data_IF_685117310619
#
_entry.id   IF_685117310619
#
_cell.length_a   1.000
_cell.length_b   1.000
_cell.length_c   1.000
_cell.angle_alpha   90.00
_cell.angle_beta   90.00
_cell.angle_gamma   90.00
#
_symmetry.space_group_name_H-M   'P 1'
#
loop_
_entity.id
_entity.type
_entity.pdbx_description
1 polymer ?
#
# COMPACT_ATOMS: atom_id res chain seq x y z
N UNK A 1 -9.82 30.35 21.75
CA UNK A 1 -9.92 28.92 20.92
C UNK A 1 -10.35 28.99 19.43
N UNK A 2 -10.02 28.40 18.83
CA UNK A 2 -9.68 28.00 17.34
C UNK A 2 -11.25 26.62 16.93
N UNK A 3 -12.15 27.15 16.56
CA UNK A 3 -13.26 26.67 16.06
C UNK A 3 -12.59 25.35 15.11
N UNK A 4 -13.27 23.90 15.18
CA UNK A 4 -13.38 23.34 14.44
C UNK A 4 -13.65 23.65 13.01
N UNK A 5 -13.32 22.93 12.02
CA UNK A 5 -13.78 23.08 10.19
C UNK A 5 -14.10 22.01 10.11
N UNK A 6 -15.48 22.13 9.61
CA UNK A 6 -15.64 21.06 8.61
C UNK A 6 -15.54 20.76 6.86
N UNK A 7 -15.12 19.87 6.26
CA UNK A 7 -14.43 19.77 5.42
C UNK A 7 -14.95 18.69 4.44
N UNK A 8 -15.53 18.50 3.22
CA UNK A 8 -15.39 17.16 2.55
C UNK A 8 -14.09 16.71 2.42
N UNK A 9 -14.20 15.53 2.92
CA UNK A 9 -12.75 14.13 2.41
C UNK A 9 -12.13 14.45 1.04
N UNK A 10 -12.82 15.11 -0.15
CA UNK A 10 -11.77 15.10 -1.52
C UNK A 10 -11.64 16.58 -1.37
N UNK A 11 -11.76 17.74 -0.45
CA UNK A 11 -11.33 18.75 -0.49
C UNK A 11 -9.77 18.47 -0.14
N UNK A 12 -8.92 17.46 1.09
CA UNK A 12 -8.57 17.50 1.55
C UNK A 12 -7.79 16.17 1.58
N UNK A 13 -8.33 15.35 0.88
CA UNK A 13 -7.07 13.64 0.45
C UNK A 13 -7.68 13.79 -0.78
N UNK A 14 -6.76 12.50 -1.83
CA UNK A 14 -6.93 12.17 -2.99
C UNK A 14 -6.97 10.90 -2.91
N UNK A 15 -7.67 10.11 -3.62
CA UNK A 15 -7.64 8.65 -3.66
C UNK A 15 -7.30 8.49 -4.74
N UNK A 16 -6.47 7.34 -5.14
CA UNK A 16 -5.63 6.49 -6.13
C UNK A 16 -5.54 5.18 -5.77
N UNK A 17 -6.27 4.11 -6.83
CA UNK A 17 -6.73 3.14 -7.40
C UNK A 17 -5.36 2.53 -7.09
N UNK A 18 -5.24 0.86 -6.95
CA UNK A 18 -3.63 0.22 -7.52
C UNK A 18 -3.61 -0.09 -8.99
N UNK A 19 -2.70 -0.50 -8.94
CA UNK A 19 -1.73 -0.65 -10.40
C UNK A 19 -2.03 -2.37 -10.61
N UNK A 20 -2.78 -2.94 -11.67
CA UNK A 20 -2.44 -4.38 -12.06
C UNK A 20 -1.42 -4.62 -12.71
N UNK A 21 -0.47 -4.75 -11.77
CA UNK A 21 0.91 -5.54 -12.52
C UNK A 21 0.99 -6.82 -12.79
N UNK A 22 1.78 -6.90 -14.03
CA UNK A 22 1.39 -8.14 -14.72
C UNK A 22 1.73 -9.17 -13.73
N UNK A 23 1.18 -10.11 -13.80
CA UNK A 23 1.72 -11.23 -12.51
C UNK A 23 3.17 -12.19 -13.26
N UNK A 24 3.33 -12.26 -14.34
CA UNK A 24 4.50 -12.99 -14.94
C UNK A 24 6.16 -12.53 -14.80
N UNK A 25 5.94 -10.87 -14.10
CA UNK A 25 7.04 -10.39 -13.48
C UNK A 25 6.97 -9.97 -11.68
N UNK A 26 6.29 -10.70 -11.38
CA UNK A 26 6.57 -11.43 -10.02
C UNK A 26 7.45 -12.11 -9.43
N UNK A 27 8.27 -11.72 -8.61
CA UNK A 27 9.25 -12.75 -7.82
C UNK A 27 9.31 -12.72 -6.53
N UNK A 28 9.91 -13.71 -5.88
CA UNK A 28 10.00 -14.21 -4.69
C UNK A 28 11.87 -13.74 -4.66
N UNK A 29 12.01 -13.27 -4.80
CA UNK A 29 13.84 -13.33 -5.42
C UNK A 29 13.68 -11.51 -4.55
N UNK A 30 14.54 -10.85 -3.98
CA UNK A 30 15.06 -9.58 -3.53
C UNK A 30 15.29 -8.59 -4.41
N UNK A 31 14.33 -7.59 -4.92
CA UNK A 31 14.18 -6.25 -5.86
C UNK A 31 14.35 -5.10 -4.89
N UNK A 32 14.84 -4.49 -5.63
CA UNK A 32 14.63 -2.62 -5.04
C UNK A 32 12.78 -2.43 -4.77
N UNK A 33 11.82 -3.20 -5.80
CA UNK A 33 10.42 -3.04 -5.98
C UNK A 33 10.11 -3.70 -5.16
N UNK A 34 9.20 -3.18 -4.20
CA UNK A 34 8.28 -4.12 -3.35
C UNK A 34 6.97 -4.23 -3.93
N UNK A 35 6.78 -5.30 -4.48
CA UNK A 35 4.92 -5.33 -4.64
C UNK A 35 4.18 -5.35 -3.26
N UNK A 36 3.64 -4.23 -2.87
CA UNK A 36 2.41 -4.50 -1.94
C UNK A 36 1.39 -5.37 -2.16
N UNK A 37 0.78 -6.83 -0.99
CA UNK A 37 0.07 -7.01 -1.09
C UNK A 37 -1.27 -6.91 -0.25
N UNK A 38 -2.46 -7.47 0.10
CA UNK A 38 -3.36 -7.89 1.09
C UNK A 38 -2.93 -8.18 2.75
N UNK A 39 -0.99 -9.47 1.95
CA UNK A 39 -0.49 -9.47 2.94
C UNK A 39 0.44 -8.90 3.79
N UNK A 40 0.51 -7.53 3.08
CA UNK A 40 0.84 -6.60 4.07
C UNK A 40 -0.13 -5.30 4.86
N UNK A 41 -0.71 -6.00 5.11
CA UNK A 41 -1.70 -5.81 6.10
C UNK A 41 -2.07 -6.40 7.39
N UNK A 42 -1.58 -5.78 8.66
CA UNK A 42 -1.94 -6.06 9.83
C UNK A 42 -3.84 -6.70 10.48
N UNK A 43 -3.88 -7.41 10.73
CA UNK A 43 -5.21 -7.90 11.89
C UNK A 43 -5.52 -6.24 12.20
N UNK A 44 -6.35 -6.09 11.93
CA UNK A 44 -6.82 -4.63 12.61
C UNK A 44 -5.84 -3.63 11.93
N UNK A 45 -5.24 -3.47 11.16
CA UNK A 45 -4.84 -2.44 10.60
C UNK A 45 -2.97 -2.50 11.18
N UNK A 46 -2.26 -1.33 10.15
CA UNK A 46 -0.90 -1.31 10.07
C UNK A 46 -0.52 -2.08 9.52
N UNK A 47 1.15 -1.68 9.20
CA UNK A 47 2.04 -2.38 8.18
C UNK A 47 2.66 -3.27 8.52
N UNK A 48 3.03 -4.19 7.55
CA UNK A 48 3.33 -5.69 7.86
C UNK A 48 4.34 -5.99 6.81
N UNK A 49 5.65 -5.99 7.33
CA UNK A 49 6.73 -6.82 6.44
C UNK A 49 8.07 -7.78 7.08
N UNK A 50 6.76 -8.88 7.13
CA UNK A 50 7.18 -9.88 7.83
C UNK A 50 7.54 -10.79 6.50
N UNK A 51 6.66 -10.60 5.46
CA UNK A 51 7.20 -11.24 3.98
C UNK A 51 6.75 -10.18 2.67
N UNK A 52 7.80 -10.17 2.17
CA UNK A 52 7.54 -9.27 0.72
C UNK A 52 7.30 -10.07 -0.78
N UNK A 53 6.51 -9.30 -1.64
CA UNK A 53 6.84 -9.63 -2.80
C UNK A 53 7.30 -8.96 -3.46
N UNK A 54 8.02 -9.63 -4.67
CA UNK A 54 8.94 -8.36 -5.48
C UNK A 54 8.42 -8.37 -6.65
N UNK A 55 8.75 -6.99 -7.19
CA UNK A 55 8.76 -7.09 -9.10
C UNK A 55 9.53 -6.80 -10.18
N UNK A 56 9.73 -7.10 -10.85
CA UNK A 56 10.49 -7.22 -12.15
C UNK A 56 10.91 -6.38 -13.27
N UNK A 57 9.31 -6.09 -13.60
CA UNK A 57 8.58 -5.73 -14.60
C UNK A 57 9.27 -4.14 -14.60
N UNK A 58 8.06 -3.24 -15.70
CA UNK A 58 8.43 -2.23 -15.51
C UNK A 58 7.18 -1.61 -14.67
N UNK A 59 7.67 -0.14 -13.93
CA UNK A 59 7.32 0.34 -12.61
C UNK A 59 6.53 1.35 -13.12
N UNK A 60 5.45 2.04 -13.02
CA UNK A 60 4.61 3.09 -13.67
C UNK A 60 5.17 4.15 -12.53
N UNK A 61 6.11 5.08 -12.40
CA UNK A 61 6.41 6.26 -11.64
C UNK A 61 5.63 6.68 -10.52
N UNK A 62 3.72 6.61 -11.07
CA UNK A 62 2.59 7.14 -10.72
C UNK A 62 2.33 6.19 -9.45
N UNK A 63 2.75 4.58 -9.44
CA UNK A 63 2.12 3.85 -8.10
C UNK A 63 3.58 3.69 -7.39
N UNK A 64 4.53 4.45 -7.58
CA UNK A 64 5.67 4.29 -6.28
C UNK A 64 5.52 5.26 -5.11
N UNK A 65 4.98 4.39 -3.81
CA UNK A 65 4.51 4.89 -2.93
C UNK A 65 5.56 5.36 -2.04
N UNK A 66 4.95 6.77 -1.17
CA UNK A 66 6.25 7.47 -0.82
C UNK A 66 6.06 7.34 1.00
N UNK A 67 6.77 7.46 1.63
CA UNK A 67 7.09 7.70 2.89
C UNK A 67 5.80 8.25 3.81
N UNK A 68 4.72 7.70 4.46
CA UNK A 68 3.75 8.54 4.92
C UNK A 68 2.90 8.46 4.01
N UNK A 69 2.48 7.31 3.45
CA UNK A 69 1.22 7.50 2.46
C UNK A 69 0.76 6.72 2.97
N UNK A 70 -0.72 6.97 3.49
CA UNK A 70 -1.83 6.10 3.89
C UNK A 70 -2.49 4.82 2.57
N UNK A 71 -2.55 3.80 2.84
CA UNK A 71 -2.75 2.59 1.95
C UNK A 71 -3.89 1.91 2.43
N UNK A 72 -4.91 1.73 2.04
CA UNK A 72 -6.10 0.85 2.80
C UNK A 72 -6.39 -0.61 1.85
N UNK A 73 -6.59 -1.56 2.71
CA UNK A 73 -7.03 -2.69 1.98
C UNK A 73 -8.39 -2.37 1.42
N UNK A 74 -8.37 -2.97 -0.12
CA UNK A 74 -9.94 -2.90 -0.27
C UNK A 74 -10.43 -4.43 -1.14
N UNK A 75 -9.67 -5.29 -0.57
CA UNK A 75 -10.13 -7.09 -0.67
C UNK A 75 -9.03 -7.52 0.01
N UNK A 76 -9.70 -8.55 0.82
CA UNK A 76 -9.49 -9.37 2.05
C UNK A 76 -9.20 -10.99 1.37
N UNK A 77 -8.03 -11.28 1.84
CA UNK A 77 -7.61 -12.77 1.77
C UNK A 77 -7.44 -12.98 2.85
N UNK A 78 -7.66 -12.81 3.62
CA UNK A 78 -7.56 -13.63 5.04
C UNK A 78 -8.73 -14.18 5.17
N UNK A 79 -8.21 -15.21 6.52
CA UNK A 79 -9.28 -16.75 6.62
C UNK A 79 -10.86 -15.96 7.00
N UNK A 80 -10.86 -14.75 7.74
CA UNK A 80 -11.69 -14.38 8.47
C UNK A 80 -12.38 -13.00 8.19
N UNK A 81 -12.03 -12.65 6.92
CA UNK A 81 -12.11 -11.33 6.36
C UNK A 81 -11.78 -9.84 6.94
N UNK A 82 -10.27 -10.47 7.73
CA UNK A 82 -10.08 -9.30 9.21
C UNK A 82 -9.18 -8.30 8.46
N UNK A 83 -8.93 -8.17 7.51
CA UNK A 83 -8.33 -6.80 7.18
C UNK A 83 -8.86 -6.02 5.60
N UNK A 84 -10.18 -6.09 5.46
CA UNK A 84 -10.96 -5.35 4.44
C UNK A 84 -10.78 -3.90 5.24
N UNK A 85 -10.81 -2.88 4.12
CA UNK A 85 -10.86 -1.54 5.12
C UNK A 85 -9.83 -0.95 5.91
N UNK A 86 -8.89 -1.91 6.53
CA UNK A 86 -7.88 -1.36 7.45
C UNK A 86 -6.77 -0.52 6.36
N UNK A 87 -6.35 0.60 7.46
CA UNK A 87 -4.98 1.18 6.37
C UNK A 87 -3.75 0.71 6.99
N UNK A 88 -2.63 1.18 6.63
CA UNK A 88 -1.52 1.27 6.63
C UNK A 88 -0.86 2.32 6.24
N UNK A 89 0.53 2.79 6.80
CA UNK A 89 1.52 3.59 6.57
C UNK A 89 2.54 3.20 6.59
N UNK A 90 2.95 3.93 5.08
CA UNK A 90 3.67 3.46 4.49
C UNK A 90 5.47 3.93 5.71
N UNK A 91 6.15 2.95 5.33
CA UNK A 91 7.25 3.16 6.44
C UNK A 91 8.18 4.13 6.33
N UNK A 92 9.23 4.48 6.43
CA UNK A 92 10.25 5.30 5.84
C UNK A 92 11.51 4.18 5.68
N UNK A 93 11.90 4.59 4.47
CA UNK A 93 12.48 3.55 3.50
C UNK A 93 13.80 4.44 2.33
N UNK A 94 14.63 3.83 2.33
CA UNK A 94 15.72 4.62 1.44
C UNK A 94 16.12 3.99 -0.02
N UNK A 95 16.45 2.38 0.24
CA UNK A 95 16.80 1.87 -1.22
C UNK A 95 15.72 0.83 -1.43
N UNK A 96 14.20 1.10 -1.21
CA UNK A 96 13.17 0.38 -1.56
C UNK A 96 12.32 1.55 -1.87
N UNK A 97 11.53 0.45 -3.07
CA UNK A 97 10.17 1.40 -3.88
C UNK A 97 8.88 0.34 -2.95
N UNK A 98 8.04 0.75 -2.30
CA UNK A 98 6.78 0.36 -2.46
C UNK A 98 6.05 0.36 -3.33
N UNK A 99 5.17 -0.54 -4.27
CA UNK A 99 4.45 -0.26 -5.25
C UNK A 99 2.87 -0.72 -4.47
N UNK A 100 2.25 0.52 -5.14
CA UNK A 100 0.83 0.73 -5.15
C UNK A 100 -0.05 -0.65 -6.15
N UNK A 101 -0.12 -1.71 -5.71
CA UNK A 101 -0.80 -2.39 -6.16
C UNK A 101 -2.29 -2.90 -5.73
#
# INVERSE_FOLDING_TARGET
MSEWKEYKLGDIINVKHGFAFKGEFFSDVPTENILLTPGNFRIGGGFKSDKFKFYKGEVPRDYILQEGDVILSMTDLSKDGDTLGYSAKIPAHRDQKFLHN
#
